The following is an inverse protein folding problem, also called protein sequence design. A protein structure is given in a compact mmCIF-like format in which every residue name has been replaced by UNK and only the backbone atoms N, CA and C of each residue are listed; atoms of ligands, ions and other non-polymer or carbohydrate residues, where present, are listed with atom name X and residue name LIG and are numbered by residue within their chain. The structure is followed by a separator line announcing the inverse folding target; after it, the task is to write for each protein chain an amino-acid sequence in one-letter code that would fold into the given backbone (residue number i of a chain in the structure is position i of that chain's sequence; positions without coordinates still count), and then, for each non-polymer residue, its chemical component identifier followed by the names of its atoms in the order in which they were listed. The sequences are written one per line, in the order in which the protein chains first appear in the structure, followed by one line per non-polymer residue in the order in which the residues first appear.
data_IF_907819219914
#
_entry.id   IF_907819219914
#
_cell.length_a   1.000
_cell.length_b   1.000
_cell.length_c   1.000
_cell.angle_alpha   90.00
_cell.angle_beta   90.00
_cell.angle_gamma   90.00
#
_symmetry.space_group_name_H-M   'P 1'
#
loop_
_entity.id
_entity.type
_entity.pdbx_description
1 polymer ?
#
# COMPACT_ATOMS: atom_id res chain seq x y z
N UNK A 1 11.19 29.40 10.33
CA UNK A 1 11.50 28.62 11.24
C UNK A 1 10.88 29.07 12.34
N UNK A 2 9.70 27.82 13.12
CA UNK A 2 8.97 28.15 13.68
C UNK A 2 9.17 27.36 15.36
N UNK A 3 9.81 27.45 16.47
CA UNK A 3 10.26 26.71 17.47
C UNK A 3 9.05 26.04 18.50
N UNK A 4 9.51 25.35 18.84
CA UNK A 4 8.29 24.69 19.79
C UNK A 4 8.26 25.15 21.07
N UNK A 5 6.75 25.80 21.53
CA UNK A 5 6.83 26.91 22.80
C UNK A 5 6.10 26.36 23.76
N UNK A 6 6.73 26.05 24.64
CA UNK A 6 5.72 25.53 25.62
C UNK A 6 5.23 26.34 27.17
N UNK A 7 4.39 26.91 26.88
CA UNK A 7 3.79 27.29 28.70
C UNK A 7 3.35 26.53 29.37
N UNK A 8 3.88 26.67 30.67
CA UNK A 8 2.90 26.06 31.56
C UNK A 8 2.46 26.83 32.77
N UNK A 9 1.17 26.73 33.22
CA UNK A 9 1.27 27.25 34.12
C UNK A 9 0.64 25.66 35.55
N UNK A 10 0.56 26.02 36.46
CA UNK A 10 -0.31 25.55 37.64
C UNK A 10 -0.87 24.08 37.35
N UNK A 11 -1.74 24.40 36.73
CA UNK A 11 -2.79 24.11 36.25
C UNK A 11 -2.94 23.51 34.61
N UNK A 12 -2.38 24.11 33.83
CA UNK A 12 -2.44 23.69 32.39
C UNK A 12 -0.99 23.96 31.42
N UNK A 13 -0.67 22.69 30.67
CA UNK A 13 0.28 22.88 29.47
C UNK A 13 0.26 23.00 28.54
N UNK A 14 0.51 24.36 27.66
CA UNK A 14 0.21 24.74 26.43
C UNK A 14 0.98 24.60 25.74
N UNK A 15 1.25 23.66 24.68
CA UNK A 15 2.09 23.50 23.46
C UNK A 15 1.61 24.07 22.38
N UNK A 16 2.33 24.82 21.68
CA UNK A 16 2.30 25.43 20.36
C UNK A 16 3.37 24.44 19.19
N UNK A 17 2.60 23.71 18.36
CA UNK A 17 3.45 22.88 17.91
C UNK A 17 2.87 23.10 15.98
N UNK A 18 3.92 24.10 15.25
CA UNK A 18 3.70 24.70 14.06
C UNK A 18 3.23 23.17 12.92
N UNK A 19 1.74 22.53 12.61
CA UNK A 19 1.59 21.76 11.93
C UNK A 19 1.06 21.78 10.72
N UNK A 20 1.30 20.63 9.65
CA UNK A 20 0.74 21.22 8.09
C UNK A 20 -0.61 20.03 8.03
N UNK A 21 -1.63 20.29 7.86
CA UNK A 21 -2.80 19.53 7.63
C UNK A 21 -2.59 19.49 5.89
N UNK A 22 -2.88 18.42 5.49
CA UNK A 22 -3.09 17.78 4.45
C UNK A 22 -4.38 16.93 3.95
N UNK A 23 -4.79 16.68 2.77
CA UNK A 23 -6.10 15.43 2.67
C UNK A 23 -5.50 14.45 1.27
N UNK A 24 -5.89 13.19 1.55
CA UNK A 24 -5.35 12.28 0.80
C UNK A 24 -6.87 11.56 1.06
N UNK A 25 -7.28 11.38 0.17
CA UNK A 25 -8.57 10.52 -0.24
C UNK A 25 -9.67 10.12 0.62
N UNK A 26 -9.69 11.98 0.78
CA UNK A 26 -10.97 12.83 1.58
C UNK A 26 -10.20 12.82 3.00
N UNK A 27 -9.40 12.02 3.39
CA UNK A 27 -8.51 11.92 4.95
C UNK A 27 -7.75 13.00 5.09
N UNK A 28 -8.24 13.76 6.40
CA UNK A 28 -7.46 14.88 7.03
C UNK A 28 -5.96 14.10 7.53
N UNK A 29 -4.53 14.65 6.94
CA UNK A 29 -4.07 13.60 7.56
C UNK A 29 -2.60 15.15 8.38
N UNK A 30 -1.82 15.20 9.83
CA UNK A 30 -1.76 15.98 10.21
C UNK A 30 -0.19 15.68 10.22
N UNK A 31 0.57 16.32 9.38
CA UNK A 31 2.07 16.88 9.34
C UNK A 31 2.70 17.73 10.58
N UNK A 32 3.97 16.62 11.05
CA UNK A 32 4.53 17.62 11.99
C UNK A 32 5.45 18.13 11.20
N UNK A 33 6.33 19.80 11.95
CA UNK A 33 6.68 20.47 11.48
C UNK A 33 8.67 19.68 11.07
N UNK A 34 9.26 20.46 9.93
CA UNK A 34 10.28 20.36 8.99
C UNK A 34 11.40 20.68 10.43
N UNK A 35 11.73 19.38 11.14
CA UNK A 35 12.87 19.38 11.86
C UNK A 35 12.84 17.69 12.53
N UNK A 36 11.36 17.39 12.54
CA UNK A 36 11.20 15.94 13.11
C UNK A 36 10.79 14.58 11.62
N UNK A 37 11.61 15.32 10.31
CA UNK A 37 11.46 14.35 9.27
C UNK A 37 11.53 12.82 9.44
N UNK A 38 12.23 12.26 10.96
CA UNK A 38 11.98 11.35 11.05
C UNK A 38 11.17 10.72 11.28
N UNK A 39 9.93 10.94 12.31
CA UNK A 39 8.87 10.36 12.23
C UNK A 39 7.77 10.37 11.29
N UNK A 40 7.83 11.90 10.95
CA UNK A 40 6.31 11.52 9.89
C UNK A 40 6.47 10.56 8.66
N UNK A 41 8.43 10.55 8.20
CA UNK A 41 8.27 9.65 6.97
C UNK A 41 8.59 8.18 7.58
N UNK A 42 8.29 7.65 9.16
CA UNK A 42 8.79 6.21 9.55
C UNK A 42 6.92 6.27 9.89
N UNK A 43 5.99 7.32 9.84
CA UNK A 43 4.71 6.80 10.02
C UNK A 43 4.20 6.77 8.82
N UNK A 44 4.50 7.53 7.66
CA UNK A 44 4.04 7.13 5.97
C UNK A 44 4.40 5.75 5.86
N UNK A 45 6.10 5.27 6.09
CA UNK A 45 6.27 3.88 5.81
C UNK A 45 5.19 3.06 6.70
N UNK A 46 4.96 3.32 7.90
CA UNK A 46 4.32 1.90 8.73
C UNK A 46 2.59 2.24 8.25
N UNK A 47 2.40 3.16 7.70
CA UNK A 47 0.30 2.46 7.07
C UNK A 47 0.40 2.03 5.93
N UNK A 48 -0.07 0.81 6.32
CA UNK A 48 -0.34 -0.20 5.06
C UNK A 48 -1.26 0.31 4.09
N UNK A 49 -0.92 0.22 2.86
CA UNK A 49 -1.78 1.23 1.75
C UNK A 49 -2.74 0.57 1.41
N UNK A 50 -4.01 0.71 2.45
CA UNK A 50 -5.41 0.52 2.32
C UNK A 50 -6.23 0.16 0.28
N UNK A 51 -5.75 1.13 -0.53
CA UNK A 51 -5.69 1.17 -1.73
C UNK A 51 -5.12 -0.17 -2.74
N UNK A 52 -3.66 -0.25 -2.23
CA UNK A 52 -2.95 -2.08 -2.53
C UNK A 52 -3.41 -3.56 -2.18
N UNK A 53 -4.07 -2.78 -0.50
CA UNK A 53 -4.42 -4.40 0.40
C UNK A 53 -5.87 -4.72 -0.61
N UNK A 54 -6.61 -3.73 -0.76
CA UNK A 54 -7.98 -3.49 -1.27
C UNK A 54 -7.75 -4.12 -3.15
N UNK A 55 -7.23 -3.54 -3.45
CA UNK A 55 -6.82 -4.42 -5.14
C UNK A 55 -6.08 -5.36 -5.07
N UNK A 56 -5.18 -6.13 -3.74
CA UNK A 56 -4.69 -7.53 -3.76
C UNK A 56 -6.14 -8.41 -3.65
N UNK A 57 -6.78 -7.72 -2.02
CA UNK A 57 -8.32 -8.50 -2.07
C UNK A 57 -9.38 -8.73 -2.92
N UNK A 58 -9.70 -7.87 -4.17
CA UNK A 58 -10.13 -8.05 -5.28
C UNK A 58 -9.32 -9.14 -6.14
N UNK A 59 -7.95 -8.81 -6.24
CA UNK A 59 -7.27 -9.66 -7.03
C UNK A 59 -7.74 -11.55 -6.56
N UNK A 60 -7.69 -11.63 -5.74
CA UNK A 60 -7.64 -13.21 -5.20
C UNK A 60 -9.13 -13.49 -5.02
N UNK A 61 -10.18 -12.68 -4.77
CA UNK A 61 -11.90 -13.02 -4.92
C UNK A 61 -11.62 -13.10 -6.05
N UNK A 62 -11.22 -12.33 -6.85
CA UNK A 62 -12.16 -12.49 -8.59
C UNK A 62 -11.04 -13.56 -8.95
N UNK A 63 -10.25 -14.12 -8.80
CA UNK A 63 -9.44 -15.58 -8.60
C UNK A 63 -10.21 -16.79 -8.48
N UNK A 64 -10.80 -16.71 -7.41
CA UNK A 64 -11.45 -17.57 -6.63
C UNK A 64 -12.48 -17.64 -7.29
N UNK A 65 -13.32 -16.69 -7.86
CA UNK A 65 -14.86 -16.98 -8.15
C UNK A 65 -14.70 -17.75 -10.25
N UNK A 66 -13.63 -17.43 -10.62
CA UNK A 66 -13.24 -17.82 -11.63
C UNK A 66 -12.61 -19.30 -11.79
N UNK A 67 -12.34 -19.68 -10.40
CA UNK A 67 -11.70 -20.92 -10.34
C UNK A 67 -12.48 -21.86 -9.32
N UNK A 68 -13.41 -21.13 -9.00
CA UNK A 68 -14.95 -22.31 -8.43
C UNK A 68 -16.00 -22.17 -9.28
N UNK A 69 -15.59 -21.83 -10.54
CA UNK A 69 -16.79 -21.71 -12.08
C UNK A 69 -17.78 -20.71 -11.69
N UNK A 70 -17.98 -19.99 -10.76
CA UNK A 70 -19.15 -18.89 -10.63
C UNK A 70 -19.38 -18.06 -11.71
N UNK A 71 -18.00 -17.30 -12.17
CA UNK A 71 -17.74 -16.91 -13.77
C UNK A 71 -16.73 -17.64 -13.96
N UNK A 72 -16.74 -17.93 -15.52
CA UNK A 72 -16.67 -18.25 -17.06
C UNK A 72 -15.37 -17.64 -17.51
N UNK A 73 -15.68 -16.31 -17.22
CA UNK A 73 -14.08 -15.25 -18.11
C UNK A 73 -14.34 -14.02 -17.33
N UNK A 74 -13.10 -13.40 -17.56
CA UNK A 74 -13.36 -11.92 -17.01
C UNK A 74 -14.53 -10.99 -17.25
N UNK A 75 -14.80 -11.27 -18.30
CA UNK A 75 -15.96 -10.31 -19.12
C UNK A 75 -17.33 -10.39 -18.17
N UNK A 76 -17.53 -11.75 -18.00
CA UNK A 76 -18.95 -11.83 -16.51
C UNK A 76 -18.54 -10.87 -15.73
N UNK A 77 -17.30 -11.19 -15.19
CA UNK A 77 -16.65 -10.71 -14.04
C UNK A 77 -16.82 -8.94 -13.75
N UNK A 78 -16.32 -8.50 -15.27
CA UNK A 78 -16.55 -7.34 -15.74
C UNK A 78 -17.74 -6.80 -15.67
N UNK A 79 -19.44 -7.30 -16.49
CA UNK A 79 -20.90 -7.21 -15.83
C UNK A 79 -21.05 -7.39 -14.95
N UNK A 80 -20.70 -8.31 -14.29
CA UNK A 80 -21.33 -8.44 -12.96
C UNK A 80 -21.01 -7.12 -11.92
N UNK A 81 -19.94 -7.09 -11.96
CA UNK A 81 -19.19 -5.34 -11.31
C UNK A 81 -19.47 -4.22 -11.36
N UNK A 82 -19.49 -4.10 -12.76
CA UNK A 82 -20.29 -3.13 -13.69
C UNK A 82 -18.72 -2.17 -14.26
N UNK A 83 -17.27 -2.97 -14.34
CA UNK A 83 -16.30 -2.31 -14.56
C UNK A 83 -15.33 -2.76 -15.09
N UNK A 84 -14.63 -2.29 -16.19
CA UNK A 84 -13.88 -2.25 -17.35
C UNK A 84 -13.29 -3.36 -17.21
N UNK A 85 -13.53 -4.25 -18.14
CA UNK A 85 -12.51 -5.52 -18.50
C UNK A 85 -11.12 -5.41 -18.25
N UNK A 86 -10.30 -4.39 -18.97
CA UNK A 86 -9.26 -3.94 -18.76
C UNK A 86 -8.66 -3.73 -17.36
N UNK A 87 -9.58 -3.09 -16.79
CA UNK A 87 -9.07 -2.91 -14.93
C UNK A 87 -9.20 -4.15 -14.37
N UNK A 88 -10.55 -5.07 -14.59
CA UNK A 88 -10.33 -6.28 -13.89
C UNK A 88 -9.44 -6.80 -14.06
N UNK A 89 -8.60 -7.21 -15.44
CA UNK A 89 -7.22 -7.99 -16.10
C UNK A 89 -5.98 -7.22 -15.29
N UNK A 90 -6.54 -6.13 -15.15
CA UNK A 90 -5.00 -5.60 -14.43
C UNK A 90 -4.89 -5.61 -12.89
N UNK A 91 -5.85 -5.94 -12.30
CA UNK A 91 -5.94 -6.45 -10.57
C UNK A 91 -5.83 -7.45 -10.93
N UNK A 92 -6.47 -8.79 -11.31
CA UNK A 92 -6.22 -9.93 -11.39
C UNK A 92 -4.73 -10.20 -11.96
N UNK A 93 -3.97 -9.22 -12.67
CA UNK A 93 -2.44 -9.75 -12.40
C UNK A 93 -1.38 -9.19 -11.42
N UNK A 94 -2.38 -8.82 -10.36
CA UNK A 94 -1.58 -8.70 -8.93
C UNK A 94 -1.72 -10.18 -8.04
N UNK A 95 -1.83 -11.28 -8.75
CA UNK A 95 -2.06 -12.29 -7.92
C UNK A 95 -0.68 -12.94 -8.72
N UNK A 96 -0.08 -12.20 -9.70
CA UNK A 96 1.25 -12.99 -10.28
C UNK A 96 2.38 -12.87 -9.54
N UNK A 97 2.61 -11.40 -8.44
CA UNK A 97 3.31 -11.13 -7.43
C UNK A 97 3.83 -12.27 -6.92
N UNK A 98 4.89 -12.24 -6.62
CA UNK A 98 5.96 -12.66 -5.63
C UNK A 98 5.56 -12.74 -4.01
N UNK A 99 5.37 -14.05 -3.54
CA UNK A 99 4.86 -13.96 -2.01
C UNK A 99 5.07 -12.60 -1.52
N UNK A 100 6.42 -12.80 -1.27
CA UNK A 100 6.93 -11.95 -0.56
C UNK A 100 7.01 -10.64 -0.79
N UNK A 101 6.62 -10.12 -2.18
CA UNK A 101 5.87 -9.19 -2.33
C UNK A 101 4.46 -8.75 -2.01
N UNK A 102 3.94 -9.54 -2.08
CA UNK A 102 2.52 -9.40 -1.44
C UNK A 102 2.74 -9.40 0.19
N UNK A 103 2.93 -10.35 0.86
CA UNK A 103 3.93 -9.98 2.06
C UNK A 103 4.14 -8.32 3.14
N UNK A 104 4.93 -8.12 1.95
CA UNK A 104 5.74 -6.86 2.44
C UNK A 104 4.01 -5.72 2.39
N UNK A 105 3.59 -5.93 1.14
CA UNK A 105 2.46 -4.68 1.00
C UNK A 105 1.45 -5.19 1.94
N UNK A 106 1.11 -5.83 2.94
CA UNK A 106 0.14 -6.53 4.12
C UNK A 106 1.11 -5.86 5.20
N UNK A 107 1.88 -6.16 5.48
CA UNK A 107 3.02 -5.46 6.49
C UNK A 107 2.95 -3.97 6.56
N UNK A 108 3.16 -2.97 5.60
CA UNK A 108 3.04 -1.73 5.49
C UNK A 108 4.30 -1.18 4.92
N UNK A 109 5.22 -1.46 5.20
CA UNK A 109 6.69 -1.02 4.95
C UNK A 109 7.29 -1.51 3.42
N UNK A 110 7.17 -0.97 2.56
CA UNK A 110 7.53 -1.32 1.26
C UNK A 110 8.56 -0.14 0.93
N UNK A 111 9.30 -0.53 -0.34
CA UNK A 111 10.04 0.47 -0.85
C UNK A 111 9.21 1.47 -1.65
N UNK A 112 9.42 2.54 -2.25
CA UNK A 112 8.73 3.67 -2.80
C UNK A 112 8.73 3.47 -4.05
N UNK A 113 9.70 2.40 -5.04
CA UNK A 113 8.86 1.52 -5.83
C UNK A 113 7.51 0.62 -5.94
N UNK A 114 7.94 0.26 -5.04
CA UNK A 114 6.36 -0.61 -4.81
C UNK A 114 5.25 0.28 -4.39
N UNK A 115 4.49 0.85 -5.74
CA UNK A 115 3.58 1.39 -5.39
C UNK A 115 2.11 0.84 -6.11
N UNK A 116 0.69 0.92 -5.67
CA UNK A 116 -0.36 0.77 -6.69
C UNK A 116 -0.15 1.33 -7.88
N UNK A 117 0.32 2.10 -8.42
CA UNK A 117 0.04 3.22 -9.81
C UNK A 117 0.94 2.46 -10.37
N UNK A 118 2.18 1.85 -10.72
CA UNK A 118 3.19 1.05 -10.57
C UNK A 118 2.83 -0.39 -11.19
N UNK A 119 2.46 -0.91 -9.91
CA UNK A 119 1.94 -2.02 -9.88
C UNK A 119 0.78 -2.26 -11.37
N UNK A 120 0.19 -1.16 -11.46
CA UNK A 120 -1.50 -1.27 -12.22
C UNK A 120 -0.77 -1.07 -14.03
N UNK A 121 -0.14 -0.01 -13.95
CA UNK A 121 -0.01 1.18 -14.98
C UNK A 121 1.43 0.00 -16.37
N UNK A 122 2.13 -0.91 -15.96
CA UNK A 122 3.45 -1.32 -16.57
C UNK A 122 3.24 -2.82 -15.99
N UNK A 123 3.15 -3.92 -17.33
CA UNK A 123 3.49 -5.58 -16.62
C UNK A 123 4.48 -5.68 -16.27
N UNK A 124 4.63 -5.93 -14.52
CA UNK A 124 5.95 -6.42 -14.49
C UNK A 124 6.33 -7.86 -14.67
N UNK A 125 7.82 -8.30 -14.65
CA UNK A 125 8.47 -9.79 -15.02
C UNK A 125 7.73 -10.52 -14.62
N UNK A 126 7.64 -11.68 -15.74
CA UNK A 126 6.72 -12.73 -14.93
C UNK A 126 7.39 -13.61 -13.70
N UNK A 127 8.76 -13.26 -14.00
CA UNK A 127 9.61 -14.04 -12.97
C UNK A 127 10.00 -13.67 -11.88
N UNK A 128 9.70 -14.21 -10.57
CA UNK A 128 9.62 -13.56 -9.46
C UNK A 128 11.53 -12.71 -9.13
N UNK A 129 12.68 -13.61 -9.32
CA UNK A 129 13.45 -13.02 -9.47
C UNK A 129 13.71 -11.87 -9.78
N UNK A 130 13.03 -11.58 -10.97
CA UNK A 130 12.89 -9.98 -11.78
C UNK A 130 12.01 -9.09 -11.44
N UNK A 131 11.57 -9.56 -10.56
CA UNK A 131 10.36 -9.03 -9.73
C UNK A 131 10.82 -8.12 -8.30
N UNK A 132 11.55 -8.81 -7.64
CA UNK A 132 12.23 -8.37 -6.91
C UNK A 132 13.73 -7.44 -6.93
N UNK A 133 14.11 -7.57 -8.16
CA UNK A 133 15.06 -6.90 -8.71
C UNK A 133 14.50 -5.24 -9.10
N UNK A 134 13.52 -5.13 -9.65
CA UNK A 134 12.76 -4.27 -10.06
C UNK A 134 11.87 -3.46 -8.72
N UNK A 135 11.25 -4.19 -7.91
CA UNK A 135 10.73 -3.93 -6.21
C UNK A 135 11.54 -3.63 -5.60
N UNK A 136 12.57 -3.52 -5.66
CA UNK A 136 13.97 -3.14 -4.80
C UNK A 136 13.35 -4.47 -3.51
N UNK A 137 13.27 -5.57 -3.32
CA UNK A 137 12.80 -6.42 -2.73
C UNK A 137 13.46 -8.02 -2.19
N UNK A 138 13.82 -8.35 -1.38
CA UNK A 138 14.50 -9.32 -1.03
C UNK A 138 13.66 -10.00 -0.84
N UNK A 139 13.92 -11.76 -1.01
CA UNK A 139 12.52 -13.13 -0.20
C UNK A 139 12.67 -12.83 1.33
N UNK A 140 11.82 -13.04 2.31
CA UNK A 140 11.53 -13.23 3.51
C UNK A 140 12.51 -14.54 3.44
N UNK A 141 13.66 -14.35 4.25
CA UNK A 141 14.35 -15.97 4.44
C UNK A 141 13.87 -16.46 5.85
N UNK A 142 13.31 -17.54 5.48
CA UNK A 142 12.32 -18.08 6.24
C UNK A 142 12.82 -17.93 7.73
N UNK A 143 12.19 -17.66 8.97
CA UNK A 143 13.39 -17.98 9.49
C UNK A 143 13.55 -19.15 10.48
N UNK A 144 14.57 -20.16 10.58
CA UNK A 144 14.59 -21.25 10.44
C UNK A 144 14.28 -22.03 11.70
N UNK A 145 13.20 -22.33 11.32
CA UNK A 145 12.33 -22.57 13.04
C UNK A 145 13.32 -24.09 13.64
N UNK A 146 13.57 -23.73 14.95
CA UNK A 146 14.16 -24.13 15.58
C UNK A 146 13.06 -25.36 15.98
#
# INVERSE_FOLDING_TARGET
MAKLRIKSDSRTITVRVPILIRKRGGRKLVLAPEGLQHDARMLRCQQVDSAMVKALARAFRWRELLENGMYSTIKEIADGEKIAETYIGRVLRLNLLAPDIIELILIGPHPPSLTLPALMKKRFPATWSDQRKVFGTQPFRKRASV
#
